data_IF_430234258636
#
_entry.id   IF_430234258636
#
_cell.length_a   1.000
_cell.length_b   1.000
_cell.length_c   1.000
_cell.angle_alpha   90.00
_cell.angle_beta   90.00
_cell.angle_gamma   90.00
#
_symmetry.space_group_name_H-M   'P 1'
#
loop_
_entity.id
_entity.type
_entity.pdbx_description
1 polymer ?
#
# COMPACT_ATOMS: atom_id res chain seq x y z
N UNK A 1 -47.82 -25.81 5.92
CA UNK A 1 -46.31 -25.44 5.35
C UNK A 1 -45.77 -25.77 5.91
N UNK A 2 -44.96 -26.84 5.25
CA UNK A 2 -43.53 -27.66 5.82
C UNK A 2 -42.41 -26.89 5.77
N UNK A 3 -42.06 -26.86 6.81
CA UNK A 3 -40.26 -25.97 7.32
C UNK A 3 -39.94 -26.60 6.41
N UNK A 4 -38.86 -26.07 5.39
CA UNK A 4 -37.67 -26.53 4.72
C UNK A 4 -36.48 -26.39 5.68
N UNK A 5 -36.24 -27.58 6.07
CA UNK A 5 -35.11 -27.89 7.16
C UNK A 5 -33.70 -27.61 5.87
N UNK A 6 -32.97 -26.36 6.60
CA UNK A 6 -31.65 -25.32 5.99
C UNK A 6 -30.68 -26.74 5.87
N UNK A 7 -30.71 -27.54 6.45
CA UNK A 7 -29.28 -28.76 6.67
C UNK A 7 -30.17 -29.76 5.70
N UNK A 8 -31.13 -29.93 5.11
CA UNK A 8 -31.01 -30.47 3.50
C UNK A 8 -30.63 -30.05 2.40
N UNK A 9 -30.19 -28.95 2.11
CA UNK A 9 -29.83 -28.27 0.91
C UNK A 9 -28.45 -27.23 1.23
N UNK A 10 -27.56 -27.80 -0.16
CA UNK A 10 -26.56 -27.12 -0.39
C UNK A 10 -26.40 -25.77 -1.29
N UNK A 11 -25.59 -24.74 -0.85
CA UNK A 11 -26.00 -23.74 -2.17
C UNK A 11 -24.96 -24.12 -3.09
N UNK A 12 -25.37 -24.04 -4.46
CA UNK A 12 -24.61 -24.54 -5.85
C UNK A 12 -23.47 -22.92 -6.49
N UNK A 13 -22.69 -22.77 -6.81
CA UNK A 13 -22.31 -21.93 -7.66
C UNK A 13 -22.66 -20.92 -8.29
N UNK A 14 -23.68 -21.02 -8.40
CA UNK A 14 -24.83 -20.24 -9.32
C UNK A 14 -26.15 -19.80 -7.64
N UNK A 15 -25.57 -20.06 -6.90
CA UNK A 15 -26.13 -19.58 -5.55
C UNK A 15 -28.07 -20.25 -5.64
N UNK A 16 -28.20 -21.36 -6.20
CA UNK A 16 -29.30 -21.74 -6.13
C UNK A 16 -29.03 -22.90 -4.45
N UNK A 17 -30.48 -23.38 -3.97
CA UNK A 17 -30.54 -24.66 -3.22
C UNK A 17 -31.03 -25.46 -3.83
N UNK A 18 -29.43 -26.59 -3.72
CA UNK A 18 -29.49 -28.48 -4.31
C UNK A 18 -29.59 -29.13 -2.84
N UNK A 19 -30.90 -29.87 -2.60
CA UNK A 19 -30.99 -31.07 -2.43
C UNK A 19 -30.00 -31.76 -1.81
N UNK A 20 -29.03 -32.26 -0.46
CA UNK A 20 -28.01 -32.82 -0.14
C UNK A 20 -27.61 -34.32 -0.95
N UNK A 21 -28.91 -34.52 -0.82
CA UNK A 21 -28.81 -36.02 -1.72
C UNK A 21 -28.76 -36.09 -3.22
N UNK A 22 -28.81 -35.04 -4.10
CA UNK A 22 -28.73 -35.06 -5.58
C UNK A 22 -26.83 -34.29 -5.46
N UNK A 23 -26.28 -34.11 -4.63
CA UNK A 23 -25.00 -33.68 -4.52
C UNK A 23 -23.84 -35.25 -4.70
N UNK A 24 -23.15 -35.29 -5.44
CA UNK A 24 -21.82 -36.31 -5.82
C UNK A 24 -21.56 -36.40 -4.35
N UNK A 25 -21.40 -37.73 -4.08
CA UNK A 25 -20.08 -38.04 -2.72
C UNK A 25 -18.75 -36.76 -2.53
N UNK A 26 -18.36 -37.43 -4.24
CA UNK A 26 -17.18 -36.55 -4.01
C UNK A 26 -17.05 -35.08 -4.22
N UNK A 27 -18.29 -34.17 -4.53
CA UNK A 27 -18.17 -32.82 -4.63
C UNK A 27 -18.48 -32.65 -3.03
N UNK A 28 -19.56 -33.57 -2.43
CA UNK A 28 -19.47 -33.16 -0.96
C UNK A 28 -18.10 -33.04 -0.22
N UNK A 29 -17.47 -34.45 -0.38
CA UNK A 29 -16.31 -34.85 0.08
C UNK A 29 -15.17 -33.54 0.03
N UNK A 30 -14.89 -32.89 -0.90
CA UNK A 30 -14.18 -31.78 -2.05
C UNK A 30 -14.62 -30.41 -0.69
N UNK A 31 -15.64 -30.05 -0.72
CA UNK A 31 -16.39 -28.94 0.15
C UNK A 31 -16.03 -29.21 1.35
N UNK A 32 -16.06 -30.55 1.88
CA UNK A 32 -15.47 -30.37 3.70
C UNK A 32 -14.40 -30.15 3.00
N UNK A 33 -13.58 -30.93 2.39
CA UNK A 33 -11.91 -30.91 2.51
C UNK A 33 -11.39 -29.33 2.20
N UNK A 34 -12.08 -28.76 1.38
CA UNK A 34 -12.24 -27.13 1.07
C UNK A 34 -11.94 -26.35 2.48
N UNK A 35 -13.25 -26.66 3.10
CA UNK A 35 -13.82 -26.10 4.11
C UNK A 35 -13.21 -26.12 5.21
N UNK A 36 -12.73 -27.16 5.68
CA UNK A 36 -11.97 -26.99 6.42
C UNK A 36 -10.26 -26.81 6.62
N UNK A 37 -9.87 -27.07 5.22
CA UNK A 37 -8.69 -26.19 5.39
C UNK A 37 -8.91 -24.73 4.91
N UNK A 38 -9.77 -24.28 4.61
CA UNK A 38 -9.77 -22.13 4.70
C UNK A 38 -10.00 -22.11 6.73
N UNK A 39 -10.84 -22.81 6.75
CA UNK A 39 -11.09 -22.80 8.65
C UNK A 39 -9.65 -22.54 8.93
N UNK A 40 -8.72 -23.86 8.90
CA UNK A 40 -7.57 -23.69 9.22
C UNK A 40 -6.52 -22.44 8.98
N UNK A 41 -6.95 -22.27 7.61
CA UNK A 41 -6.24 -20.89 7.42
C UNK A 41 -6.74 -19.48 8.31
N UNK A 42 -7.61 -19.67 8.18
CA UNK A 42 -8.90 -18.36 9.13
C UNK A 42 -7.92 -18.15 10.34
N UNK A 43 -7.55 -19.15 11.16
CA UNK A 43 -7.53 -19.22 12.58
C UNK A 43 -5.44 -18.96 12.25
N UNK A 44 -5.03 -19.54 11.59
CA UNK A 44 -3.49 -18.74 11.18
C UNK A 44 -3.14 -17.26 10.79
N UNK A 45 -4.74 -16.60 10.19
CA UNK A 45 -4.26 -15.28 9.59
C UNK A 45 -4.68 -14.50 11.10
N UNK A 46 -5.74 -14.95 11.82
CA UNK A 46 -5.96 -14.30 13.53
C UNK A 46 -4.73 -14.02 14.05
N UNK A 47 -4.10 -15.89 14.60
CA UNK A 47 -2.64 -15.73 15.23
C UNK A 47 -1.96 -14.70 14.74
N UNK A 48 -1.84 -14.55 13.16
CA UNK A 48 -0.96 -13.18 13.13
C UNK A 48 -1.35 -12.09 12.98
N UNK A 49 -2.62 -11.90 12.81
CA UNK A 49 -3.58 -10.43 13.08
C UNK A 49 -3.07 -10.15 15.18
N UNK A 50 -3.64 -10.56 15.54
CA UNK A 50 -3.04 -10.63 16.95
C UNK A 50 -2.06 -10.55 17.43
N UNK A 51 -0.65 -10.90 16.87
CA UNK A 51 0.51 -11.32 16.93
C UNK A 51 0.60 -9.68 16.49
N UNK A 52 0.32 -8.86 15.02
CA UNK A 52 0.59 -8.32 14.32
C UNK A 52 0.11 -6.78 15.64
N UNK A 53 -1.13 -6.78 16.45
CA UNK A 53 -1.20 -5.48 17.35
C UNK A 53 -0.31 -5.61 18.24
N UNK A 54 -0.65 -6.42 18.97
CA UNK A 54 0.76 -6.98 20.50
C UNK A 54 2.14 -6.56 20.28
N UNK A 55 2.26 -6.96 19.04
CA UNK A 55 3.73 -6.01 18.72
C UNK A 55 3.81 -4.83 18.57
N UNK A 56 2.90 -4.07 18.20
CA UNK A 56 3.22 -2.57 17.68
C UNK A 56 2.75 -1.83 19.15
N UNK A 57 2.08 -2.74 19.93
CA UNK A 57 1.58 -1.76 21.00
C UNK A 57 2.52 -1.91 22.10
N UNK A 58 3.59 -3.14 22.29
CA UNK A 58 4.85 -3.32 23.18
C UNK A 58 5.55 -2.77 22.53
N UNK A 59 6.21 -2.54 21.14
CA UNK A 59 7.15 -1.38 20.94
C UNK A 59 6.69 0.12 21.10
N UNK A 60 5.39 0.44 21.15
CA UNK A 60 5.19 1.69 21.62
C UNK A 60 5.09 2.15 23.02
N UNK A 61 5.09 1.09 23.57
CA UNK A 61 4.74 0.80 25.17
C UNK A 61 6.30 1.17 25.58
N UNK A 62 7.61 0.44 25.05
CA UNK A 62 8.80 0.98 25.18
C UNK A 62 9.59 2.29 24.82
N UNK A 63 8.85 2.24 23.51
CA UNK A 63 9.13 3.97 23.38
C UNK A 63 8.29 5.30 24.19
N UNK A 64 7.31 4.62 24.82
CA UNK A 64 6.57 5.69 26.15
C UNK A 64 7.62 5.42 26.99
N UNK A 65 8.26 4.22 27.52
CA UNK A 65 8.96 4.25 28.91
C UNK A 65 10.54 4.95 28.53
N UNK A 66 10.86 4.84 27.36
CA UNK A 66 12.22 5.47 27.24
C UNK A 66 12.00 6.96 26.52
N UNK A 67 10.48 7.53 27.06
CA UNK A 67 10.19 9.04 26.27
C UNK A 67 10.04 9.63 27.76
N UNK A 68 9.57 8.65 28.91
CA UNK A 68 9.49 9.17 30.36
C UNK A 68 10.70 9.15 31.01
N UNK A 69 11.76 8.43 30.97
CA UNK A 69 12.88 8.21 31.67
C UNK A 69 13.96 9.72 31.06
N UNK A 70 13.58 10.40 30.47
CA UNK A 70 14.03 11.55 29.86
C UNK A 70 13.45 12.62 29.71
N UNK A 71 11.97 12.48 30.58
CA UNK A 71 11.04 13.34 31.15
C UNK A 71 10.32 13.91 29.97
N UNK A 72 10.10 13.48 28.86
CA UNK A 72 9.65 13.80 27.99
C UNK A 72 7.87 13.24 27.52
N UNK A 73 7.32 13.53 26.89
CA UNK A 73 6.19 12.50 26.64
C UNK A 73 6.27 11.95 24.94
N UNK A 74 5.77 10.71 24.52
CA UNK A 74 6.19 10.45 23.00
C UNK A 74 5.38 11.93 22.19
N UNK A 75 5.90 12.20 21.05
CA UNK A 75 5.27 13.02 20.25
C UNK A 75 4.05 11.87 19.31
N UNK A 76 3.60 12.69 18.23
CA UNK A 76 2.70 12.07 17.12
C UNK A 76 3.45 10.80 17.02
N UNK A 77 2.97 9.53 16.33
CA UNK A 77 2.91 8.45 15.85
C UNK A 77 3.97 8.48 14.38
N UNK A 78 4.85 9.44 14.45
CA UNK A 78 5.36 10.18 13.06
C UNK A 78 6.71 9.44 13.10
N UNK A 79 7.26 8.79 12.06
CA UNK A 79 8.28 8.16 11.63
C UNK A 79 8.69 6.65 11.85
N UNK A 80 10.00 6.73 11.11
CA UNK A 80 10.62 5.16 10.75
C UNK A 80 11.41 4.91 12.08
N UNK A 81 10.61 3.66 13.19
CA UNK A 81 11.15 3.41 14.53
C UNK A 81 12.14 2.17 14.40
N UNK A 82 13.37 2.04 14.59
CA UNK A 82 14.44 1.08 14.80
C UNK A 82 14.67 0.58 15.67
N UNK A 83 14.54 -1.05 16.39
CA UNK A 83 14.92 -1.68 17.60
C UNK A 83 15.43 -2.97 17.29
N UNK A 84 16.99 -2.98 18.14
CA UNK A 84 17.96 -3.99 18.04
C UNK A 84 18.34 -4.44 18.84
N UNK A 85 18.50 -5.69 18.77
CA UNK A 85 18.90 -6.60 19.62
C UNK A 85 20.88 -6.04 20.53
N UNK A 86 21.09 -6.11 20.91
CA UNK A 86 22.38 -6.11 21.76
C UNK A 86 23.52 -6.24 20.56
N UNK A 87 23.26 -7.59 20.33
CA UNK A 87 24.29 -8.20 19.49
C UNK A 87 24.56 -7.50 18.10
N UNK A 88 23.12 -6.94 17.84
CA UNK A 88 23.09 -6.13 16.21
C UNK A 88 22.42 -7.77 15.24
N UNK A 89 22.00 -8.69 16.10
CA UNK A 89 22.11 -9.60 15.49
C UNK A 89 19.74 -9.91 14.54
N UNK A 90 19.75 -9.33 15.45
CA UNK A 90 17.73 -9.10 15.50
C UNK A 90 17.32 -7.92 15.63
N UNK A 91 16.74 -7.75 14.46
CA UNK A 91 15.68 -6.17 14.60
C UNK A 91 14.35 -6.23 14.21
N UNK A 92 13.35 -5.13 15.08
CA UNK A 92 12.42 -4.74 14.49
C UNK A 92 12.31 -3.16 14.15
N UNK A 93 11.64 -3.17 12.83
CA UNK A 93 11.58 -1.89 12.12
C UNK A 93 9.88 -1.67 12.44
N UNK A 94 9.45 -0.18 12.57
CA UNK A 94 8.27 0.16 12.13
C UNK A 94 8.27 1.31 11.41
N UNK A 95 7.70 1.02 9.99
CA UNK A 95 8.14 2.03 8.78
C UNK A 95 6.63 2.58 8.52
N UNK A 96 6.47 3.90 8.78
CA UNK A 96 5.37 4.57 7.82
C UNK A 96 6.10 4.72 6.37
N UNK A 97 4.76 4.23 5.83
CA UNK A 97 4.80 4.23 4.08
C UNK A 97 3.45 5.55 3.73
N UNK A 98 3.74 6.69 3.57
CA UNK A 98 2.78 7.76 2.65
C UNK A 98 2.67 7.56 1.01
N UNK A 99 1.64 7.53 0.84
CA UNK A 99 1.20 7.67 -0.57
C UNK A 99 1.13 9.29 -1.15
N UNK A 100 1.44 9.59 -1.90
CA UNK A 100 0.95 11.58 -2.11
C UNK A 100 -0.17 11.20 -3.38
N UNK A 101 -0.69 12.18 -3.54
CA UNK A 101 -1.37 12.51 -4.53
C UNK A 101 -1.59 13.97 -4.93
N UNK A 102 -2.11 14.32 -6.35
CA UNK A 102 -1.96 15.95 -6.38
C UNK A 102 -3.14 16.73 -5.58
N UNK A 103 -3.35 17.57 -4.98
CA UNK A 103 -4.65 18.76 -5.20
C UNK A 103 -4.83 19.54 -6.38
N UNK A 104 -5.66 20.05 -5.95
CA UNK A 104 -6.27 21.23 -7.66
C UNK A 104 -5.71 21.66 -8.03
N UNK A 105 -4.15 22.40 -7.35
CA UNK A 105 -3.20 22.86 -7.78
C UNK A 105 -2.45 22.59 -9.35
N UNK A 106 -2.34 21.24 -9.36
CA UNK A 106 -2.05 20.53 -10.56
C UNK A 106 -2.65 21.01 -11.80
N UNK A 107 -3.74 21.69 -11.37
CA UNK A 107 -4.53 21.66 -12.78
C UNK A 107 -3.96 22.85 -13.40
N UNK A 108 -4.06 24.01 -12.58
CA UNK A 108 -3.16 25.17 -13.02
C UNK A 108 -1.70 25.25 -13.23
N UNK A 109 -0.71 24.25 -12.91
CA UNK A 109 0.47 23.84 -13.35
C UNK A 109 0.01 23.25 -15.07
N UNK A 110 -0.78 22.27 -14.94
CA UNK A 110 -1.51 21.79 -16.48
C UNK A 110 -1.41 22.54 -17.34
N UNK A 111 -2.22 23.73 -16.60
CA UNK A 111 -2.72 24.99 -17.85
C UNK A 111 -1.45 25.81 -18.41
N UNK A 112 -0.61 26.12 -17.00
CA UNK A 112 0.88 26.98 -17.85
C UNK A 112 1.53 26.37 -18.34
N UNK A 113 1.55 24.63 -18.26
CA UNK A 113 2.13 23.93 -19.05
C UNK A 113 1.91 23.74 -20.81
N UNK A 114 0.87 23.90 -20.58
CA UNK A 114 0.26 23.82 -22.08
C UNK A 114 0.30 25.14 -22.64
N UNK A 115 0.47 26.29 -22.14
CA UNK A 115 0.57 27.85 -22.59
C UNK A 115 2.08 27.60 -23.01
N UNK A 116 3.02 27.23 -21.90
CA UNK A 116 4.48 26.93 -22.75
C UNK A 116 4.34 26.25 -24.27
N UNK A 117 3.96 25.30 -23.64
CA UNK A 117 4.41 24.46 -25.07
C UNK A 117 3.82 24.43 -26.42
N UNK A 118 2.71 25.27 -26.27
CA UNK A 118 1.71 25.73 -27.60
C UNK A 118 2.22 26.95 -28.31
N UNK A 119 3.04 27.61 -27.36
CA UNK A 119 3.59 28.96 -27.70
C UNK A 119 5.24 28.75 -28.65
N UNK A 120 5.57 27.27 -27.89
CA UNK A 120 6.76 27.17 -28.60
C UNK A 120 6.90 25.76 -29.83
N UNK A 121 5.62 26.02 -30.52
CA UNK A 121 5.01 24.54 -31.71
C UNK A 121 5.32 25.38 -32.50
N UNK A 122 5.96 26.07 -33.04
CA UNK A 122 6.56 26.45 -34.12
C UNK A 122 7.71 25.79 -34.54
N UNK A 123 7.75 24.47 -35.15
CA UNK A 123 8.33 23.48 -35.52
C UNK A 123 9.06 22.62 -35.03
N UNK A 124 9.87 22.71 -34.02
CA UNK A 124 10.34 21.22 -33.14
C UNK A 124 9.53 20.65 -32.17
N UNK A 125 8.23 20.99 -31.82
CA UNK A 125 7.87 20.86 -30.45
C UNK A 125 6.95 19.47 -30.34
N UNK A 126 6.89 18.89 -31.10
CA UNK A 126 5.47 17.79 -31.52
C UNK A 126 6.43 16.56 -30.30
N UNK A 127 7.56 16.26 -30.32
CA UNK A 127 8.04 15.67 -29.77
C UNK A 127 8.10 15.70 -27.31
N UNK A 128 8.14 17.05 -27.49
CA UNK A 128 7.62 17.73 -26.20
C UNK A 128 6.20 17.85 -25.72
N UNK A 129 5.51 17.90 -26.69
CA UNK A 129 3.80 17.63 -26.22
C UNK A 129 3.52 16.11 -25.98
N UNK A 130 4.15 15.66 -26.71
CA UNK A 130 3.94 14.15 -26.53
C UNK A 130 4.51 13.71 -24.88
N UNK A 131 5.64 14.17 -25.06
CA UNK A 131 6.08 14.04 -23.21
C UNK A 131 5.43 14.47 -22.31
N UNK A 132 4.89 15.69 -22.25
CA UNK A 132 4.12 16.52 -21.31
C UNK A 132 2.79 16.01 -21.23
N UNK A 133 2.02 15.00 -22.37
CA UNK A 133 0.76 14.49 -22.79
C UNK A 133 0.78 13.30 -21.48
N UNK A 134 1.75 12.43 -22.02
CA UNK A 134 2.24 11.23 -20.99
C UNK A 134 2.38 11.18 -19.67
N UNK A 135 2.94 12.13 -19.51
CA UNK A 135 2.82 12.74 -18.09
C UNK A 135 1.64 12.94 -17.33
N UNK A 136 0.75 13.50 -18.12
CA UNK A 136 -0.45 13.43 -17.68
C UNK A 136 -1.50 12.31 -17.61
N UNK A 137 -0.98 11.73 -18.09
CA UNK A 137 -1.64 10.29 -18.48
C UNK A 137 -2.12 9.58 -17.22
N UNK A 138 -3.87 9.49 -17.20
CA UNK A 138 -4.40 8.92 -16.18
C UNK A 138 -4.23 7.33 -16.64
N UNK A 139 -3.66 6.13 -15.29
CA UNK A 139 -3.69 4.96 -15.65
C UNK A 139 -5.36 4.50 -15.71
N UNK A 140 -4.84 3.04 -16.01
CA UNK A 140 -6.16 2.60 -15.63
C UNK A 140 -7.56 2.37 -14.64
N UNK A 141 -6.92 3.01 -13.98
CA UNK A 141 -7.52 2.98 -12.39
C UNK A 141 -8.27 4.75 -12.68
N UNK A 142 -7.86 5.44 -13.43
CA UNK A 142 -8.40 7.15 -13.67
C UNK A 142 -6.97 7.79 -12.76
N UNK A 143 -5.76 7.33 -12.33
CA UNK A 143 -5.15 7.72 -11.30
C UNK A 143 -3.69 8.40 -11.76
N UNK A 144 -3.73 9.92 -11.66
CA UNK A 144 -2.50 10.24 -12.67
C UNK A 144 -0.44 9.55 -11.55
N UNK A 145 -0.05 9.24 -12.44
CA UNK A 145 1.31 9.12 -12.33
C UNK A 145 2.29 9.85 -11.72
N UNK A 146 2.30 9.85 -10.23
CA UNK A 146 3.00 10.86 -9.25
C UNK A 146 4.03 10.76 -9.78
N UNK A 147 5.47 10.02 -10.07
CA UNK A 147 6.71 9.83 -10.70
C UNK A 147 6.70 10.42 -12.13
N UNK A 148 5.60 10.32 -12.89
CA UNK A 148 6.22 10.74 -14.33
C UNK A 148 5.70 12.38 -14.51
N UNK A 149 4.73 12.92 -13.35
CA UNK A 149 4.98 14.30 -13.55
C UNK A 149 5.98 15.11 -12.21
N UNK A 150 6.43 14.28 -11.87
CA UNK A 150 7.34 14.73 -10.84
C UNK A 150 8.45 14.95 -11.60
N UNK A 151 8.56 13.96 -12.77
CA UNK A 151 9.79 14.20 -13.64
C UNK A 151 10.18 15.04 -14.75
N UNK A 152 8.89 15.53 -14.74
CA UNK A 152 8.94 17.00 -15.37
C UNK A 152 9.95 18.22 -15.30
N UNK A 153 10.05 18.14 -13.74
CA UNK A 153 10.86 18.93 -12.82
C UNK A 153 11.89 18.93 -13.22
N UNK A 154 12.53 17.78 -13.41
CA UNK A 154 13.72 17.49 -14.01
C UNK A 154 14.47 18.43 -15.06
N UNK A 155 13.58 18.64 -16.07
CA UNK A 155 13.36 19.31 -17.47
C UNK A 155 14.15 20.64 -17.25
N UNK A 156 15.62 21.02 -17.43
CA UNK A 156 15.36 22.56 -16.79
C UNK A 156 14.94 23.37 -18.41
N UNK A 157 13.85 24.10 -18.47
CA UNK A 157 13.69 25.58 -19.59
C UNK A 157 13.96 26.83 -18.78
N UNK A 158 14.47 27.61 -19.42
CA UNK A 158 14.31 28.66 -19.02
C UNK A 158 13.10 29.34 -19.27
N UNK A 159 11.89 29.29 -18.75
CA UNK A 159 10.80 30.02 -19.15
C UNK A 159 9.60 30.28 -17.55
N UNK A 160 9.75 31.57 -17.38
CA UNK A 160 8.91 32.00 -16.11
C UNK A 160 7.45 31.11 -15.96
N UNK A 161 6.81 30.90 -17.00
CA UNK A 161 5.83 30.21 -16.35
C UNK A 161 5.69 28.61 -16.36
N UNK A 162 7.23 28.27 -17.13
CA UNK A 162 7.30 26.30 -16.95
C UNK A 162 7.94 26.44 -14.91
N UNK A 163 8.60 27.37 -14.46
CA UNK A 163 8.87 27.40 -13.65
C UNK A 163 7.69 27.53 -12.96
N UNK A 164 7.05 28.80 -12.95
CA UNK A 164 5.47 28.13 -11.74
C UNK A 164 4.25 27.36 -12.28
N UNK A 165 4.74 26.48 -13.09
CA UNK A 165 4.00 25.68 -13.37
C UNK A 165 4.82 24.36 -12.54
N UNK A 166 6.42 24.11 -12.46
CA UNK A 166 6.42 23.12 -11.34
C UNK A 166 6.93 23.20 -10.02
N UNK A 167 6.56 24.77 -10.26
CA UNK A 167 6.50 25.22 -8.55
C UNK A 167 4.23 25.01 -8.12
N UNK A 168 3.57 25.11 -8.66
CA UNK A 168 2.29 24.61 -8.84
C UNK A 168 2.53 23.12 -8.33
N UNK A 169 2.97 22.00 -9.19
CA UNK A 169 3.34 21.29 -9.25
C UNK A 169 3.51 20.46 -7.53
N UNK A 170 4.77 20.92 -7.23
CA UNK A 170 5.58 20.89 -6.03
C UNK A 170 4.41 21.31 -4.83
N UNK A 171 3.87 22.04 -5.08
CA UNK A 171 2.53 22.83 -4.16
C UNK A 171 1.00 22.25 -3.58
N UNK A 172 0.70 21.51 -5.44
CA UNK A 172 0.05 20.52 -5.16
C UNK A 172 0.34 19.07 -4.59
N UNK A 173 1.71 18.68 -4.48
CA UNK A 173 1.79 17.26 -3.54
C UNK A 173 1.28 17.35 -2.37
N UNK A 174 0.23 16.61 -1.54
CA UNK A 174 -0.32 15.84 -0.37
C UNK A 174 -0.20 14.53 -0.21
N UNK A 175 -0.32 14.07 1.05
CA UNK A 175 -0.15 12.76 2.09
C UNK A 175 -1.80 12.57 1.38
N UNK A 176 -2.09 11.41 0.58
CA UNK A 176 -3.06 10.90 0.83
C UNK A 176 -3.67 9.60 1.89
N UNK A 177 -2.54 8.90 2.03
CA UNK A 177 -2.63 8.20 3.00
C UNK A 177 -1.55 7.48 3.02
N UNK A 178 -1.77 7.21 4.75
CA UNK A 178 -0.24 6.99 5.05
C UNK A 178 -0.61 5.23 6.12
N UNK A 179 0.13 4.39 5.64
CA UNK A 179 0.37 3.22 6.33
C UNK A 179 1.15 2.66 7.04
N UNK A 180 1.27 1.99 8.32
CA UNK A 180 2.11 1.43 8.90
C UNK A 180 3.03 -0.01 9.05
N UNK A 181 3.69 0.08 8.76
CA UNK A 181 4.37 -1.31 9.15
C UNK A 181 5.12 -1.88 9.83
N UNK A 182 5.48 -3.39 10.21
CA UNK A 182 6.31 -3.66 11.56
C UNK A 182 6.93 -4.90 10.58
N UNK A 183 8.31 -5.00 10.51
CA UNK A 183 9.24 -5.81 9.91
C UNK A 183 10.24 -6.67 11.07
N UNK A 184 10.17 -7.73 11.07
CA UNK A 184 10.59 -8.82 12.20
C UNK A 184 12.32 -9.08 11.04
N UNK A 185 13.45 -8.47 11.53
CA UNK A 185 14.85 -9.01 10.79
C UNK A 185 15.62 -9.93 11.99
N UNK A 186 16.35 -10.42 11.16
CA UNK A 186 17.32 -11.40 11.16
C UNK A 186 19.07 -11.16 10.44
N UNK A 187 20.01 -11.37 11.19
CA UNK A 187 21.05 -11.96 10.43
C UNK A 187 20.83 -13.42 9.37
N UNK A 188 21.20 -13.17 8.37
CA UNK A 188 21.80 -14.25 7.94
C UNK A 188 22.84 -15.13 7.90
N UNK A 189 23.19 -15.72 7.48
CA UNK A 189 24.44 -16.44 7.38
C UNK A 189 25.78 -15.59 6.81
N UNK A 190 25.13 -14.96 5.59
CA UNK A 190 26.37 -13.89 5.67
C UNK A 190 26.58 -12.44 6.64
N UNK A 191 25.69 -12.47 7.43
CA UNK A 191 25.39 -11.31 8.72
C UNK A 191 24.84 -10.19 7.78
N UNK A 192 24.05 -10.50 6.78
CA UNK A 192 23.06 -9.28 6.10
C UNK A 192 21.70 -9.58 7.08
N UNK A 193 20.78 -8.67 7.01
CA UNK A 193 19.75 -8.21 8.16
C UNK A 193 18.59 -9.06 6.36
N UNK A 194 18.36 -10.08 7.17
CA UNK A 194 16.80 -10.30 6.20
C UNK A 194 15.00 -10.09 6.87
N UNK A 195 14.35 -10.05 6.19
CA UNK A 195 13.07 -10.18 6.55
C UNK A 195 13.04 -11.55 7.03
N UNK A 196 12.08 -12.00 8.22
CA UNK A 196 11.08 -13.25 8.58
C UNK A 196 9.80 -12.78 7.79
N UNK A 197 9.47 -13.32 6.86
CA UNK A 197 8.93 -13.87 6.11
C UNK A 197 7.40 -14.29 6.88
N UNK A 198 5.93 -13.64 7.16
CA UNK A 198 5.02 -14.40 8.33
C UNK A 198 3.93 -14.43 7.08
N UNK A 199 4.45 -14.50 5.97
CA UNK A 199 3.34 -14.61 4.91
C UNK A 199 3.26 -16.16 4.17
N UNK A 200 2.52 -17.05 4.01
CA UNK A 200 2.40 -18.73 3.53
C UNK A 200 3.37 -18.57 1.88
N UNK A 201 3.12 -17.67 1.63
CA UNK A 201 3.64 -17.56 -0.16
C UNK A 201 5.37 -17.49 0.08
N UNK A 202 5.83 -16.73 1.23
CA UNK A 202 7.36 -16.89 1.39
C UNK A 202 7.63 -17.54 2.04
N UNK A 203 7.08 -18.55 2.81
CA UNK A 203 7.66 -19.66 3.96
C UNK A 203 7.67 -20.72 2.42
#
# INVERSE_FOLDING_TARGET
>A
MSEVNKEDYMKDRKGRLVPVDQVSDYDLAMDSFVKEQVAAAKVKRDELSDFKRRAFDECYAWLDLVAEKYGRTRGGAKGNVTFSSFDGAQQITIRVQETLTFGPELQIAKDLIDECVTEWSEGANANLRAIISDAFQVDKEGQLNTGRILSLRRVKIQDERWNRAMEAISESLQVAMSKTYINFREKDKHGKLINIPLDIAAI
#
